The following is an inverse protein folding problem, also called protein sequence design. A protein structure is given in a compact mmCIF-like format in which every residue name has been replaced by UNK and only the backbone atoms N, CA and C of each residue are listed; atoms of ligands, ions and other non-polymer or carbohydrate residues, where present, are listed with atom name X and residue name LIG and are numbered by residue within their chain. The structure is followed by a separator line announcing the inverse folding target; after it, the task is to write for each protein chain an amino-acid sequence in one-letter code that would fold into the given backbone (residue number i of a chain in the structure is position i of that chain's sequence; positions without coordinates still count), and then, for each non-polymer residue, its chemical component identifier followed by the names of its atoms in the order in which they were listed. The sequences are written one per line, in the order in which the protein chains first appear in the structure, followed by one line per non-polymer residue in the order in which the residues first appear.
data_IF_625797404567
#
_entry.id   IF_625797404567
#
_cell.length_a   1.000
_cell.length_b   1.000
_cell.length_c   1.000
_cell.angle_alpha   90.00
_cell.angle_beta   90.00
_cell.angle_gamma   90.00
#
_symmetry.space_group_name_H-M   'P 1'
#
loop_
_entity.id
_entity.type
_entity.pdbx_description
1 polymer ?
#
# COMPACT_ATOMS: atom_id res chain seq x y z
N UNK A 1 7.69 8.73 19.76
CA UNK A 1 7.57 7.48 19.78
C UNK A 1 6.40 6.39 19.65
N UNK A 2 4.94 7.07 20.19
CA UNK A 2 3.82 6.52 20.80
C UNK A 2 2.98 6.90 19.61
N UNK A 3 3.08 7.39 18.27
CA UNK A 3 2.38 7.06 17.28
C UNK A 3 2.69 5.47 16.16
N UNK A 4 4.14 5.51 15.99
CA UNK A 4 4.51 4.88 15.26
C UNK A 4 4.45 3.36 16.37
N UNK A 5 4.74 3.20 17.29
CA UNK A 5 4.67 1.76 18.42
C UNK A 5 2.50 1.76 18.52
N UNK A 6 2.00 2.50 17.92
CA UNK A 6 0.88 2.33 17.98
C UNK A 6 -0.33 1.48 17.13
N UNK A 7 -1.45 1.75 16.99
CA UNK A 7 -2.43 0.82 15.98
C UNK A 7 -1.42 1.22 14.75
N UNK A 8 -1.05 2.35 14.42
CA UNK A 8 -0.59 2.49 12.69
C UNK A 8 0.09 2.54 12.52
N UNK A 9 1.11 1.67 13.20
CA UNK A 9 2.87 1.49 13.17
C UNK A 9 2.88 0.57 12.09
N UNK A 10 1.73 -0.33 11.85
CA UNK A 10 2.35 -1.63 10.68
C UNK A 10 1.65 -0.75 9.19
N UNK A 11 1.32 0.25 9.27
CA UNK A 11 1.23 0.89 8.07
C UNK A 11 1.81 1.50 7.43
N UNK A 12 2.91 2.45 8.46
CA UNK A 12 4.26 3.35 8.05
C UNK A 12 5.27 2.13 7.37
N UNK A 13 5.54 1.09 8.39
CA UNK A 13 6.49 -0.32 7.88
C UNK A 13 6.10 -0.51 6.23
N UNK A 14 4.77 -1.28 6.38
CA UNK A 14 4.16 -1.46 5.31
C UNK A 14 4.19 -0.83 3.99
N UNK A 15 3.83 0.55 4.11
CA UNK A 15 4.32 1.88 3.10
C UNK A 15 5.74 1.82 2.79
N UNK A 16 6.72 1.59 3.12
CA UNK A 16 8.03 1.38 2.92
C UNK A 16 8.60 0.58 2.00
N UNK A 17 7.89 -1.05 2.33
CA UNK A 17 8.18 -2.26 1.57
C UNK A 17 7.21 -2.07 0.70
N UNK A 18 5.95 -1.59 0.36
CA UNK A 18 4.99 -2.12 -0.28
C UNK A 18 5.04 -0.81 -1.75
N UNK A 19 5.54 -0.11 -1.64
CA UNK A 19 5.94 1.20 -2.35
C UNK A 19 7.36 1.46 -2.81
N UNK A 20 8.31 0.72 -2.21
CA UNK A 20 9.41 0.27 -2.79
C UNK A 20 9.10 -0.93 -4.15
N UNK A 21 8.36 -1.80 -3.81
CA UNK A 21 8.31 -3.09 -4.05
C UNK A 21 7.46 -2.29 -5.73
N UNK A 22 6.17 -2.02 -5.20
CA UNK A 22 5.62 -1.40 -6.35
C UNK A 22 6.27 -0.82 -7.75
N UNK A 23 7.12 0.05 -7.16
CA UNK A 23 8.25 1.17 -7.82
C UNK A 23 9.53 0.12 -8.77
N UNK A 24 9.50 -0.96 -8.05
CA UNK A 24 10.31 -2.13 -9.03
C UNK A 24 9.39 -2.56 -9.88
N UNK A 25 8.52 -2.96 -9.45
CA UNK A 25 8.00 -3.90 -10.26
C UNK A 25 6.93 -3.13 -11.19
N UNK A 26 6.92 -1.75 -11.56
CA UNK A 26 6.45 -1.10 -12.69
C UNK A 26 6.57 -1.23 -13.94
N UNK A 27 7.84 -1.25 -14.26
CA UNK A 27 8.68 -1.51 -15.40
C UNK A 27 9.10 0.07 -16.03
N UNK A 28 10.27 -0.34 -16.87
CA UNK A 28 10.62 0.62 -17.01
C UNK A 28 9.41 1.66 -18.35
N UNK A 29 8.77 1.51 -19.25
CA UNK A 29 7.89 2.05 -19.97
C UNK A 29 6.85 2.65 -19.35
N UNK A 30 6.28 3.90 -19.90
CA UNK A 30 5.36 4.77 -18.99
C UNK A 30 3.91 3.99 -19.57
N UNK A 31 3.27 3.63 -18.87
CA UNK A 31 1.83 3.17 -18.84
C UNK A 31 0.79 3.13 -17.42
N UNK A 32 0.25 3.89 -17.95
CA UNK A 32 -1.02 4.23 -17.20
C UNK A 32 -1.54 2.93 -16.57
N UNK A 33 -2.35 1.54 -17.71
CA UNK A 33 -2.89 0.46 -16.95
C UNK A 33 -2.01 -0.31 -15.96
N UNK A 34 -0.50 -0.16 -17.04
CA UNK A 34 0.29 -0.96 -15.73
C UNK A 34 0.70 -0.70 -14.85
N UNK A 35 0.78 0.75 -14.46
CA UNK A 35 0.94 1.64 -13.20
C UNK A 35 -0.53 1.56 -12.57
N UNK A 36 -1.06 1.25 -12.78
CA UNK A 36 -2.57 1.44 -12.27
C UNK A 36 -2.42 -0.21 -11.39
N UNK A 37 -2.63 -1.20 -12.35
CA UNK A 37 -2.64 -2.52 -11.94
C UNK A 37 -1.52 -3.12 -10.74
N UNK A 38 -0.06 -2.66 -11.14
CA UNK A 38 1.11 -2.69 -10.02
C UNK A 38 0.88 -1.83 -9.00
N UNK A 39 0.40 -0.57 -9.27
CA UNK A 39 0.01 0.27 -7.95
C UNK A 39 -1.15 -0.60 -6.95
N UNK A 40 -2.04 -0.84 -7.52
CA UNK A 40 -3.17 -1.84 -6.34
C UNK A 40 -2.83 -2.69 -5.93
N UNK A 41 -2.02 -3.68 -7.08
CA UNK A 41 -2.05 -5.29 -6.65
C UNK A 41 -0.70 -5.38 -6.21
N UNK A 42 0.24 -5.00 -6.22
CA UNK A 42 1.53 -4.71 -5.10
C UNK A 42 1.41 -3.61 -3.41
N UNK A 43 0.72 -2.45 -3.91
CA UNK A 43 0.93 -1.83 -2.80
C UNK A 43 -0.06 -1.98 -1.76
N UNK A 44 -1.47 -2.47 -2.44
CA UNK A 44 -2.52 -2.58 -1.32
C UNK A 44 -2.29 -4.15 -0.77
N UNK A 45 -1.84 -4.65 -1.05
CA UNK A 45 -1.87 -6.43 -0.53
C UNK A 45 -0.63 -6.35 0.37
N UNK A 46 0.47 -6.07 0.17
CA UNK A 46 1.95 -5.85 0.91
C UNK A 46 1.29 -4.63 2.29
N UNK A 47 0.98 -3.24 2.34
CA UNK A 47 0.85 -2.92 2.80
C UNK A 47 -0.63 -3.79 4.42
N UNK A 48 -1.57 -4.27 3.69
CA UNK A 48 -2.42 -4.41 4.23
C UNK A 48 -1.87 -6.03 5.08
N UNK A 49 -0.71 -6.16 4.43
CA UNK A 49 0.03 -7.72 4.95
C UNK A 49 0.42 -7.19 6.47
N UNK A 50 1.11 -6.37 6.22
CA UNK A 50 2.13 -5.36 7.46
C UNK A 50 1.02 -5.27 8.48
N UNK A 51 -0.20 -4.33 8.07
CA UNK A 51 -0.77 -3.46 9.01
C UNK A 51 -1.44 -4.67 10.01
N UNK A 52 -2.34 -5.78 9.27
CA UNK A 52 -2.60 -6.57 9.80
C UNK A 52 -1.99 -7.85 10.75
N UNK A 53 -0.57 -8.11 10.57
CA UNK A 53 0.42 -8.50 11.13
C UNK A 53 0.19 -7.87 12.39
N UNK A 54 0.58 -6.57 12.49
CA UNK A 54 1.07 -5.73 13.26
C UNK A 54 0.31 -5.47 14.27
N UNK A 55 -1.25 -5.61 13.77
CA UNK A 55 -2.42 -4.84 14.87
C UNK A 55 -2.82 -6.41 15.81
N UNK A 56 -2.53 -7.91 14.82
CA UNK A 56 -2.87 -9.02 15.43
C UNK A 56 -1.20 -8.69 16.88
N UNK A 57 0.01 -8.15 16.64
CA UNK A 57 0.98 -8.67 17.43
C UNK A 57 0.71 -7.43 18.47
N UNK A 58 0.46 -6.41 18.22
CA UNK A 58 0.21 -4.99 19.21
C UNK A 58 -0.82 -5.75 20.11
N UNK A 59 -2.18 -6.22 20.18
CA UNK A 59 -3.17 -6.49 20.86
C UNK A 59 -3.44 -7.52 20.89
N UNK A 60 -1.98 -9.19 20.57
CA UNK A 60 -2.35 -9.65 21.00
C UNK A 60 -3.32 -10.99 21.01
N UNK A 61 -4.22 -11.44 22.06
CA UNK A 61 -5.37 -12.42 21.90
C UNK A 61 -6.77 -11.47 22.36
N UNK A 62 -6.21 -9.92 22.36
CA UNK A 62 -8.04 -9.09 22.32
C UNK A 62 -8.83 -9.50 21.02
N UNK A 63 -7.44 -9.65 20.07
CA UNK A 63 -8.51 -9.69 18.93
C UNK A 63 -8.92 -11.61 18.44
N UNK A 64 -9.40 -11.84 17.62
CA UNK A 64 -10.47 -13.06 17.73
C UNK A 64 -9.73 -13.51 16.66
N UNK A 65 -8.42 -13.42 16.07
CA UNK A 65 -7.61 -13.91 15.34
C UNK A 65 -7.14 -13.15 14.04
N UNK A 66 -6.41 -12.88 12.21
CA UNK A 66 -5.94 -12.53 11.54
C UNK A 66 -7.16 -11.73 10.78
N UNK A 67 -8.02 -12.61 11.02
CA UNK A 67 -9.52 -12.22 10.35
C UNK A 67 -10.03 -10.92 10.82
N UNK A 68 -10.00 -11.04 12.08
CA UNK A 68 -10.66 -9.67 12.83
C UNK A 68 -9.51 -8.56 12.69
N UNK A 69 -8.59 -9.02 12.47
CA UNK A 69 -7.31 -7.35 12.27
C UNK A 69 -7.93 -7.26 10.69
N UNK A 70 -7.58 -7.73 9.90
CA UNK A 70 -7.90 -7.29 8.85
C UNK A 70 -9.14 -6.57 8.71
N UNK A 71 -10.38 -7.31 9.09
CA UNK A 71 -11.70 -7.33 9.24
C UNK A 71 -11.63 -5.05 9.26
N UNK A 72 -10.92 -4.87 10.65
CA UNK A 72 -10.37 -3.64 10.99
C UNK A 72 -10.38 -2.71 9.99
N UNK A 73 -9.40 -3.10 9.16
CA UNK A 73 -9.00 -2.43 7.70
C UNK A 73 -9.22 -2.34 6.64
N UNK A 74 -10.38 -3.19 6.29
CA UNK A 74 -11.34 -3.33 5.14
C UNK A 74 -11.79 -1.55 4.32
N UNK A 75 -12.12 -0.94 5.50
CA UNK A 75 -12.77 0.22 5.45
C UNK A 75 -11.84 1.07 4.76
N UNK A 76 -10.65 1.26 4.27
CA UNK A 76 -9.95 1.56 3.82
C UNK A 76 -9.23 1.27 2.38
N UNK A 77 -9.79 -0.02 1.93
CA UNK A 77 -9.41 -0.21 0.25
C UNK A 77 -9.72 0.62 -0.88
N UNK A 78 -11.00 0.94 -0.25
CA UNK A 78 -11.54 1.86 -1.30
C UNK A 78 -10.93 2.88 -1.73
N UNK A 79 -10.47 3.69 0.14
CA UNK A 79 -9.50 4.90 -0.57
C UNK A 79 -8.13 4.65 -0.72
N UNK A 80 -7.73 3.33 -0.88
CA UNK A 80 -5.99 3.30 -1.20
C UNK A 80 -6.49 2.49 -2.81
N UNK A 81 -7.27 2.52 -3.10
CA UNK A 81 -7.81 1.91 -4.79
C UNK A 81 -7.67 3.32 -5.51
N UNK A 82 -8.63 4.14 -4.97
CA UNK A 82 -8.32 5.32 -5.72
C UNK A 82 -7.26 6.28 -5.55
N UNK A 83 -6.69 6.21 -4.45
CA UNK A 83 -5.11 7.02 -4.33
C UNK A 83 -4.34 6.04 -5.68
N UNK A 84 -4.42 5.13 -5.59
CA UNK A 84 -3.47 4.07 -6.42
C UNK A 84 -3.58 4.01 -7.94
N UNK A 85 -5.05 4.70 -8.83
CA UNK A 85 -5.29 4.95 -9.79
C UNK A 85 -4.86 6.43 -9.98
N UNK A 86 -5.40 7.86 -9.21
CA UNK A 86 -4.70 9.03 -9.19
C UNK A 86 -3.32 8.71 -9.22
N UNK A 87 -2.26 7.91 -8.48
CA UNK A 87 -0.77 7.71 -8.52
C UNK A 87 -0.27 7.21 -9.93
N UNK A 88 -1.03 6.14 -10.39
CA UNK A 88 -1.05 5.96 -11.84
C UNK A 88 -0.79 6.59 -12.78
N UNK A 89 -1.87 7.68 -12.90
CA UNK A 89 -2.48 8.91 -13.74
C UNK A 89 -1.04 9.66 -13.79
N UNK A 90 -0.81 10.21 -12.58
CA UNK A 90 0.24 10.88 -11.86
C UNK A 90 1.62 10.64 -12.70
N UNK A 91 2.00 9.50 -11.95
CA UNK A 91 3.29 8.74 -12.56
C UNK A 91 3.58 8.40 -14.24
N UNK A 92 2.57 7.58 -15.02
CA UNK A 92 2.85 7.96 -16.26
C UNK A 92 2.51 8.78 -17.03
N UNK A 93 2.01 10.32 -16.80
CA UNK A 93 2.30 11.66 -17.00
C UNK A 93 3.69 11.80 -17.03
N UNK A 94 3.92 11.83 -15.82
CA UNK A 94 5.38 12.79 -15.39
C UNK A 94 6.09 11.52 -15.74
N UNK A 95 6.49 10.36 -15.56
CA UNK A 95 7.39 9.62 -16.39
C UNK A 95 7.51 9.64 -18.11
N UNK A 96 6.19 10.40 -18.73
CA UNK A 96 6.52 10.48 -20.02
C UNK A 96 7.14 11.33 -20.56
N UNK A 97 6.75 12.83 -19.85
CA UNK A 97 7.35 13.81 -19.49
C UNK A 97 8.93 14.00 -19.68
N UNK A 98 9.22 13.20 -18.35
CA UNK A 98 10.71 13.49 -17.86
C UNK A 98 11.30 12.40 -18.81
N UNK A 99 10.62 11.74 -19.61
CA UNK A 99 11.32 10.65 -21.01
C UNK A 99 11.71 11.99 -21.98
N UNK A 100 11.62 12.67 -21.81
CA UNK A 100 12.00 13.41 -23.17
C UNK A 100 12.80 14.95 -22.28
N UNK A 101 13.15 14.83 -21.62
CA UNK A 101 14.16 15.63 -20.74
C UNK A 101 15.71 14.56 -20.66
#
# INVERSE_FOLDING_TARGET
LGIIMGPRGGFFIGFLVAYTLMSLLKGHTPSFPRYAVVGALISVPVTYLFATLWLTILFGDKFVGISAAFMALVQFIPGDLIKAIAAAALGATLNRRLQFL
#
